data_IF_007016486027
#
_entry.id   IF_007016486027
#
_cell.length_a   1.000
_cell.length_b   1.000
_cell.length_c   1.000
_cell.angle_alpha   90.00
_cell.angle_beta   90.00
_cell.angle_gamma   90.00
#
_symmetry.space_group_name_H-M   'P 1'
#
loop_
_entity.id
_entity.type
_entity.pdbx_description
1 polymer ?
#
# COMPACT_ATOMS: atom_id res chain seq x y z
N UNK A 1 -6.96 -22.44 8.19
CA UNK A 1 -6.82 -20.99 7.77
C UNK A 1 -7.50 -20.72 6.80
N UNK A 2 -8.18 -19.83 6.73
CA UNK A 2 -8.91 -19.69 5.95
C UNK A 2 -8.44 -19.73 4.02
N UNK A 3 -8.80 -20.29 3.30
CA UNK A 3 -7.88 -20.23 1.57
C UNK A 3 -8.13 -18.49 1.50
N UNK A 4 -6.67 -18.02 0.75
CA UNK A 4 -6.93 -16.75 0.09
C UNK A 4 -7.43 -16.33 -0.99
N UNK A 5 -8.58 -17.53 -1.41
CA UNK A 5 -9.82 -17.35 -2.14
C UNK A 5 -11.19 -17.11 -1.69
N UNK A 6 -10.99 -17.36 -0.20
CA UNK A 6 -12.61 -16.70 1.09
C UNK A 6 -12.85 -15.32 -0.09
N UNK A 7 -14.20 -15.50 -0.01
CA UNK A 7 -14.74 -13.81 0.23
C UNK A 7 -14.30 -13.22 1.27
N UNK A 8 -14.19 -13.67 2.48
CA UNK A 8 -13.90 -12.70 3.54
C UNK A 8 -12.27 -11.89 3.40
N UNK A 9 -11.22 -12.92 2.30
CA UNK A 9 -9.95 -12.38 2.43
C UNK A 9 -10.02 -11.30 1.41
N UNK A 10 -11.32 -11.26 0.30
CA UNK A 10 -11.41 -10.09 -0.57
C UNK A 10 -12.18 -8.77 -0.43
N UNK A 11 -12.94 -8.93 0.85
CA UNK A 11 -13.45 -7.55 1.22
C UNK A 11 -12.45 -7.14 2.35
N UNK A 12 -11.56 -7.05 2.92
CA UNK A 12 -10.57 -6.81 4.00
C UNK A 12 -9.46 -6.22 3.23
N UNK A 13 -8.56 -4.73 4.23
CA UNK A 13 -8.49 -4.39 3.64
C UNK A 13 -6.17 -4.93 3.98
N UNK A 14 -6.67 -6.00 4.70
CA UNK A 14 -5.64 -7.03 4.55
C UNK A 14 -5.04 -7.17 3.27
N UNK A 15 -3.41 -6.98 3.86
CA UNK A 15 -2.42 -7.76 2.75
C UNK A 15 -2.43 -9.52 3.12
N UNK A 16 -2.83 -10.42 1.98
CA UNK A 16 -2.22 -11.63 2.24
C UNK A 16 -0.83 -12.63 1.17
N UNK A 17 -0.68 -11.40 0.05
CA UNK A 17 -0.10 -11.90 -1.09
C UNK A 17 1.51 -11.33 -0.36
N UNK A 18 1.70 -9.91 0.19
CA UNK A 18 3.06 -9.57 0.68
C UNK A 18 3.37 -8.68 0.24
N UNK A 19 3.35 -8.31 -1.30
CA UNK A 19 4.08 -7.51 -1.69
C UNK A 19 3.80 -5.89 -1.47
N UNK A 20 2.59 -5.15 -0.93
CA UNK A 20 2.44 -4.05 -0.57
C UNK A 20 2.97 -3.92 0.86
N UNK A 21 2.95 -5.04 1.83
CA UNK A 21 3.63 -4.99 3.14
C UNK A 21 4.83 -5.12 2.61
N UNK A 22 5.66 -5.61 2.45
CA UNK A 22 7.07 -5.58 1.80
C UNK A 22 7.40 -4.27 1.33
N UNK A 23 6.94 -3.68 0.09
CA UNK A 23 7.25 -2.52 -0.54
C UNK A 23 7.00 -1.27 0.49
N UNK A 24 5.64 -1.51 1.14
CA UNK A 24 5.64 -0.19 2.39
C UNK A 24 7.26 -0.34 3.54
N UNK A 25 7.54 -1.72 4.05
CA UNK A 25 8.40 -2.05 4.88
C UNK A 25 9.65 -1.44 3.95
N UNK A 26 10.14 -1.49 3.01
CA UNK A 26 10.85 -0.42 2.32
C UNK A 26 11.28 0.96 2.14
N UNK A 27 10.04 1.18 2.07
CA UNK A 27 10.10 2.97 2.13
C UNK A 27 9.79 3.70 3.56
N UNK A 28 8.76 2.97 3.91
CA UNK A 28 8.58 3.45 5.17
C UNK A 28 8.49 2.71 6.85
N UNK A 29 8.97 1.42 6.57
CA UNK A 29 9.07 0.62 7.94
C UNK A 29 9.84 1.65 9.04
N UNK A 30 9.31 0.88 10.56
CA UNK A 30 9.69 1.39 11.56
C UNK A 30 11.41 0.19 11.53
N UNK A 31 12.18 1.11 12.55
CA UNK A 31 13.09 -0.18 12.97
C UNK A 31 12.37 -1.58 13.34
N UNK A 32 13.34 -2.58 12.95
CA UNK A 32 13.23 -3.69 13.35
C UNK A 32 14.57 -4.28 13.48
N UNK A 33 15.03 -4.35 14.95
CA UNK A 33 16.33 -5.09 15.81
C UNK A 33 16.46 -6.33 14.95
N UNK A 34 17.33 -7.07 14.68
CA UNK A 34 18.02 -8.38 14.38
C UNK A 34 17.01 -9.16 13.69
N UNK A 35 16.49 -8.24 12.63
CA UNK A 35 15.81 -8.87 11.58
C UNK A 35 16.43 -9.46 10.10
N UNK A 36 15.65 -11.14 10.25
CA UNK A 36 16.46 -11.84 9.01
C UNK A 36 15.47 -12.41 8.37
N UNK A 37 16.49 -13.15 7.01
CA UNK A 37 15.85 -14.23 6.36
C UNK A 37 16.36 -15.31 6.46
N UNK A 38 15.69 -16.46 7.46
CA UNK A 38 16.17 -17.66 7.97
C UNK A 38 17.66 -17.51 8.05
N UNK A 39 17.69 -16.72 9.08
CA UNK A 39 19.20 -15.88 9.38
C UNK A 39 20.34 -15.65 8.47
N UNK A 40 19.59 -15.05 7.04
CA UNK A 40 20.35 -14.28 6.10
C UNK A 40 20.30 -13.16 6.25
N UNK A 41 21.30 -12.02 6.38
CA UNK A 41 21.48 -10.98 6.29
C UNK A 41 20.69 -9.93 7.33
N UNK A 42 20.87 -10.75 8.68
CA UNK A 42 20.79 -10.39 10.29
C UNK A 42 20.81 -8.88 10.39
N UNK A 43 20.27 -7.92 10.78
CA UNK A 43 20.56 -6.39 10.80
C UNK A 43 19.60 -5.86 11.43
N UNK A 44 19.08 -4.61 11.71
CA UNK A 44 18.37 -3.59 11.67
C UNK A 44 17.75 -3.61 10.56
N UNK A 45 16.53 -4.43 10.28
CA UNK A 45 15.55 -3.44 9.31
C UNK A 45 14.62 -2.36 9.34
N UNK A 46 14.76 -1.26 8.51
CA UNK A 46 14.20 -0.12 8.45
C UNK A 46 14.10 0.45 7.11
N UNK A 47 12.48 0.89 6.79
CA UNK A 47 12.41 1.90 5.88
C UNK A 47 13.32 2.96 5.04
N UNK A 48 13.04 3.73 4.32
CA UNK A 48 13.82 5.30 4.18
C UNK A 48 13.63 6.37 5.15
N UNK A 49 12.02 6.14 5.33
CA UNK A 49 11.71 7.33 6.49
C UNK A 49 11.27 6.23 7.34
N UNK A 50 11.55 6.36 8.83
CA UNK A 50 10.66 5.15 9.38
C UNK A 50 9.99 6.46 10.34
N UNK A 51 9.82 7.68 10.46
CA UNK A 51 8.92 8.07 11.48
C UNK A 51 7.40 8.91 10.80
N UNK A 52 6.97 8.28 9.60
CA UNK A 52 6.07 8.98 8.70
C UNK A 52 4.90 8.05 9.76
N UNK A 53 3.59 8.39 9.28
CA UNK A 53 2.43 7.55 9.00
C UNK A 53 2.05 7.22 8.07
N UNK A 54 2.28 6.23 7.63
CA UNK A 54 1.84 5.43 6.53
C UNK A 54 -0.20 5.13 6.31
N UNK A 55 -0.58 5.85 5.08
CA UNK A 55 -1.61 5.19 4.77
C UNK A 55 -1.78 4.29 3.76
N UNK A 56 -2.77 3.27 3.88
CA UNK A 56 -1.99 2.63 2.66
C UNK A 56 -3.76 1.91 1.94
N UNK A 57 -3.99 1.71 0.74
CA UNK A 57 -4.69 1.36 -0.16
C UNK A 57 -4.78 -0.05 -1.21
N UNK A 58 -5.50 -1.03 -0.93
CA UNK A 58 -5.40 -1.85 -1.80
C UNK A 58 -6.38 -2.23 -2.72
N UNK A 59 -5.48 -2.33 -4.35
CA UNK A 59 -5.93 -1.53 -5.21
C UNK A 59 -5.57 -3.12 -5.83
N UNK A 60 -5.01 -3.74 -5.55
CA UNK A 60 -4.77 -5.17 -6.31
C UNK A 60 -5.84 -6.42 -5.39
N UNK A 61 -6.13 -7.36 -6.23
CA UNK A 61 -6.93 -8.57 -5.77
C UNK A 61 -6.51 -9.91 -6.21
N UNK A 62 -6.75 -11.15 -5.79
CA UNK A 62 -5.92 -12.32 -6.52
C UNK A 62 -6.80 -12.58 -7.58
N UNK A 63 -7.91 -11.56 -8.69
CA UNK A 63 -7.75 -11.48 -9.85
C UNK A 63 -6.82 -10.35 -10.40
N UNK A 64 -5.65 -10.05 -10.11
CA UNK A 64 -4.99 -8.85 -10.62
C UNK A 64 -5.41 -7.75 -9.94
N UNK A 65 -4.99 -6.68 -10.62
CA UNK A 65 -5.01 -5.17 -10.28
C UNK A 65 -5.54 -4.77 -11.86
N UNK A 66 -6.34 -3.95 -11.32
CA UNK A 66 -6.66 -2.77 -12.54
C UNK A 66 -6.03 -1.37 -12.60
N UNK A 67 -6.59 -0.88 -13.49
CA UNK A 67 -5.50 0.20 -13.63
C UNK A 67 -7.07 1.30 -12.93
N UNK A 68 -8.04 1.37 -12.91
CA UNK A 68 -8.83 1.82 -12.02
C UNK A 68 -8.81 1.98 -10.85
N UNK A 69 -8.44 0.67 -10.38
CA UNK A 69 -8.27 0.86 -8.45
C UNK A 69 -6.95 1.65 -8.32
N UNK A 70 -6.10 2.05 -9.17
CA UNK A 70 -5.21 2.97 -8.83
C UNK A 70 -5.25 4.39 -8.88
N UNK A 71 -6.05 4.66 -9.86
CA UNK A 71 -6.00 5.72 -10.14
C UNK A 71 -7.06 6.65 -9.10
N UNK A 72 -8.53 5.59 -8.34
CA UNK A 72 -9.44 5.95 -7.30
C UNK A 72 -8.72 5.83 -5.78
N UNK A 73 -7.21 5.36 -5.64
CA UNK A 73 -6.73 5.40 -5.13
C UNK A 73 -5.87 6.16 -5.05
N UNK A 74 -5.47 6.47 -5.85
CA UNK A 74 -4.44 8.39 -6.32
C UNK A 74 -5.72 9.26 -6.01
N UNK A 75 -6.42 9.57 -6.07
CA UNK A 75 -7.20 10.37 -6.04
C UNK A 75 -8.07 10.39 -4.73
N UNK A 76 -8.41 9.42 -3.43
CA UNK A 76 -8.50 9.55 -2.29
C UNK A 76 -7.29 9.81 -1.42
N UNK A 77 -6.43 9.32 -1.70
CA UNK A 77 -5.27 9.78 -1.04
C UNK A 77 -4.79 11.07 -0.87
N UNK A 78 -5.11 12.27 -2.28
CA UNK A 78 -4.60 13.38 -2.73
C UNK A 78 -5.94 14.19 -1.79
N UNK A 79 -7.05 13.49 -1.57
CA UNK A 79 -8.88 14.42 -0.65
C UNK A 79 -8.09 14.22 0.66
N UNK A 80 -7.52 12.74 0.79
CA UNK A 80 -7.26 13.42 2.31
C UNK A 80 -6.29 13.91 2.84
N UNK A 81 -5.67 14.47 1.78
CA UNK A 81 -4.51 15.16 2.39
C UNK A 81 -4.92 17.10 2.45
N UNK A 82 -6.23 17.26 2.44
CA UNK A 82 -6.83 17.81 2.40
C UNK A 82 -6.95 19.46 1.56
N UNK A 83 -5.91 18.94 0.21
CA UNK A 83 -5.54 20.27 -0.34
C UNK A 83 -6.46 19.72 -1.78
N UNK A 84 -7.71 20.87 -1.24
CA UNK A 84 -8.64 20.78 -2.20
C UNK A 84 -8.63 21.50 -3.20
N UNK A 85 -7.86 22.61 -3.88
CA UNK A 85 -7.16 22.47 -5.05
C UNK A 85 -6.27 22.14 -5.88
N UNK A 86 -5.65 21.48 -5.90
CA UNK A 86 -5.25 20.30 -6.12
C UNK A 86 -5.72 18.97 -6.61
N UNK A 87 -6.69 18.99 -5.63
CA UNK A 87 -7.14 17.48 -5.89
C UNK A 87 -8.29 17.56 -6.99
N UNK A 88 -8.67 18.65 -7.50
CA UNK A 88 -9.76 19.39 -8.25
C UNK A 88 -9.24 19.30 -9.55
N UNK A 89 -8.09 19.39 -9.88
CA UNK A 89 -6.76 19.76 -11.21
C UNK A 89 -6.59 18.05 -11.17
N UNK A 90 -6.72 17.54 -10.78
CA UNK A 90 -5.73 16.08 -10.72
C UNK A 90 -7.09 15.28 -11.15
N UNK A 91 -8.22 15.73 -10.34
CA UNK A 91 -9.65 14.97 -11.11
C UNK A 91 -10.20 15.17 -12.26
N UNK A 92 -9.87 16.71 -13.07
CA UNK A 92 -9.87 16.52 -14.43
C UNK A 92 -8.83 16.25 -15.37
N UNK A 93 -7.72 15.59 -14.78
CA UNK A 93 -6.70 14.98 -15.57
C UNK A 93 -7.19 13.45 -16.18
N UNK A 94 -7.54 12.92 -14.78
CA UNK A 94 -7.69 11.79 -14.65
C UNK A 94 -9.27 10.99 -14.97
N UNK A 95 -10.28 12.15 -15.43
CA UNK A 95 -11.43 11.68 -16.30
C UNK A 95 -11.07 11.66 -17.50
N UNK A 96 -10.20 12.18 -18.07
CA UNK A 96 -9.59 12.56 -19.61
C UNK A 96 -8.75 11.28 -19.88
N UNK A 97 -8.46 10.18 -18.94
CA UNK A 97 -7.68 8.99 -19.36
C UNK A 97 -8.31 7.64 -19.37
#
# INVERSE_FOLDING_TARGET
MPSQWSMANLCTYRDYEGHGTHAASIAYGNEVKDASFFGVGQSTARGGVSLVRVAAYKVCSPAGCTKLYFFVAIKIGVLALGEKEMATFLFSALEQL
#
